data_IF_216321201860
#
_entry.id   IF_216321201860
#
_cell.length_a   1.000
_cell.length_b   1.000
_cell.length_c   1.000
_cell.angle_alpha   90.00
_cell.angle_beta   90.00
_cell.angle_gamma   90.00
#
_symmetry.space_group_name_H-M   'P 1'
#
loop_
_entity.id
_entity.type
_entity.pdbx_description
1 polymer ?
#
# COMPACT_ATOMS: atom_id res chain seq x y z
N UNK A 1 -6.90 23.44 8.11
CA UNK A 1 -7.99 22.92 7.23
C UNK A 1 -7.17 21.78 6.71
N UNK A 2 -6.85 20.86 7.19
CA UNK A 2 -6.11 19.52 7.11
C UNK A 2 -7.21 18.66 5.81
N UNK A 3 -6.27 18.63 4.72
CA UNK A 3 -6.64 17.76 3.75
C UNK A 3 -6.01 16.17 4.11
N UNK A 4 -7.59 15.22 3.42
CA UNK A 4 -6.76 13.88 3.88
C UNK A 4 -5.92 13.32 3.45
N UNK A 5 -5.03 12.38 4.11
CA UNK A 5 -4.04 12.06 3.54
C UNK A 5 -4.40 11.07 2.32
N UNK A 6 -3.40 11.02 1.35
CA UNK A 6 -3.76 9.90 -0.13
C UNK A 6 -3.12 8.98 0.09
N UNK A 7 -3.78 8.19 -0.33
CA UNK A 7 -2.80 6.65 -0.66
C UNK A 7 -3.13 5.92 -2.20
N UNK A 8 -2.16 5.23 -2.43
CA UNK A 8 -2.47 4.89 -3.53
C UNK A 8 -2.35 3.28 -3.30
N UNK A 9 -3.64 2.45 -3.86
CA UNK A 9 -3.89 1.78 -4.12
C UNK A 9 -3.37 0.35 -5.31
N UNK A 10 -2.34 0.50 -5.85
CA UNK A 10 -1.87 -0.56 -6.86
C UNK A 10 -2.02 -1.82 -6.74
N UNK A 11 -3.72 -2.52 -7.50
CA UNK A 11 -4.56 -3.66 -7.33
C UNK A 11 -4.96 -3.74 -9.15
N UNK A 12 -4.58 -5.12 -9.27
CA UNK A 12 -5.55 -5.69 -10.89
C UNK A 12 -7.34 -5.76 -10.60
N UNK A 13 -7.54 -6.31 -9.79
CA UNK A 13 -8.55 -7.07 -9.30
C UNK A 13 -9.68 -5.94 -8.46
N UNK A 14 -10.64 -5.25 -9.82
CA UNK A 14 -11.41 -4.16 -9.30
C UNK A 14 -12.08 -4.81 -7.72
N UNK A 15 -12.45 -5.96 -7.99
CA UNK A 15 -13.44 -5.82 -6.91
C UNK A 15 -13.03 -6.02 -5.54
N UNK A 16 -11.81 -6.54 -5.30
CA UNK A 16 -11.05 -6.83 -4.39
C UNK A 16 -10.70 -5.21 -3.96
N UNK A 17 -10.52 -4.34 -4.68
CA UNK A 17 -9.79 -3.12 -4.71
C UNK A 17 -11.17 -2.42 -3.98
N UNK A 18 -12.37 -2.46 -4.67
CA UNK A 18 -13.57 -2.10 -3.80
C UNK A 18 -14.09 -2.17 -2.51
N UNK A 19 -13.27 -2.98 -2.24
CA UNK A 19 -13.37 -3.78 -0.42
C UNK A 19 -12.43 -3.46 -0.03
N UNK A 20 -11.04 -2.97 -0.54
CA UNK A 20 -10.40 -2.35 0.71
C UNK A 20 -10.53 -0.97 0.08
N UNK A 21 -11.27 -0.61 -0.40
CA UNK A 21 -11.35 0.80 -0.78
C UNK A 21 -12.43 1.41 0.15
N UNK A 22 -13.14 0.95 0.73
CA UNK A 22 -14.28 1.07 1.48
C UNK A 22 -14.02 1.29 3.05
N UNK A 23 -12.55 0.70 3.30
CA UNK A 23 -11.94 0.81 4.35
C UNK A 23 -11.15 1.72 4.80
N UNK A 24 -11.38 2.82 4.66
CA UNK A 24 -10.73 4.44 3.91
C UNK A 24 -10.84 5.15 5.62
N UNK A 25 -11.10 4.67 6.41
CA UNK A 25 -11.03 5.21 7.95
C UNK A 25 -10.12 6.62 7.82
N UNK A 26 -10.62 7.96 7.34
CA UNK A 26 -10.45 9.30 6.88
C UNK A 26 -8.86 9.42 6.18
N UNK A 27 -8.76 8.17 5.09
CA UNK A 27 -7.85 8.58 4.38
C UNK A 27 -8.31 8.52 2.73
N UNK A 28 -7.73 9.19 1.75
CA UNK A 28 -8.37 9.31 0.49
C UNK A 28 -7.75 8.20 -0.07
N UNK A 29 -8.09 7.54 -0.54
CA UNK A 29 -7.57 5.80 -0.71
C UNK A 29 -8.08 5.98 -2.50
N UNK A 30 -6.77 6.10 -3.36
CA UNK A 30 -6.48 6.40 -4.81
C UNK A 30 -6.40 5.01 -5.39
N UNK A 31 -7.47 4.38 -6.73
CA UNK A 31 -6.79 3.34 -7.45
C UNK A 31 -6.26 2.99 -8.44
N UNK A 32 -5.36 2.42 -8.56
CA UNK A 32 -3.83 3.01 -9.30
C UNK A 32 -4.03 1.24 -9.79
N UNK A 33 -3.85 1.61 -11.53
CA UNK A 33 -4.01 0.10 -12.39
C UNK A 33 -1.92 -0.01 -12.32
N UNK A 34 -1.08 1.08 -12.84
CA UNK A 34 0.28 1.33 -13.37
C UNK A 34 1.30 1.26 -12.51
N UNK A 35 1.77 0.36 -11.71
CA UNK A 35 2.53 0.93 -10.64
C UNK A 35 3.52 2.19 -10.68
N UNK A 36 3.92 2.24 -12.30
CA UNK A 36 4.86 3.74 -12.29
C UNK A 36 3.97 4.84 -12.16
N UNK A 37 2.49 4.74 -12.06
CA UNK A 37 1.94 5.97 -11.40
C UNK A 37 1.67 6.44 -10.09
N UNK A 38 2.80 6.79 -9.84
CA UNK A 38 3.22 6.87 -7.83
C UNK A 38 3.67 8.38 -7.52
N UNK A 39 2.67 9.02 -7.46
CA UNK A 39 3.18 10.75 -7.05
C UNK A 39 3.87 10.65 -5.88
N UNK A 40 4.51 11.37 -5.95
CA UNK A 40 5.97 12.07 -4.30
C UNK A 40 5.13 12.36 -3.56
N UNK A 41 3.71 13.09 -3.55
CA UNK A 41 3.23 13.60 -2.77
C UNK A 41 1.92 12.70 -2.11
N UNK A 42 1.93 11.24 -2.12
CA UNK A 42 1.50 10.37 -1.39
C UNK A 42 1.81 10.34 -0.03
N UNK A 43 1.04 9.74 1.04
CA UNK A 43 0.91 9.76 2.64
C UNK A 43 1.45 8.26 2.35
N UNK A 44 1.05 7.51 1.61
CA UNK A 44 1.61 5.43 1.63
C UNK A 44 1.32 5.21 0.54
N UNK A 45 1.58 3.97 0.37
CA UNK A 45 1.24 2.94 -1.30
C UNK A 45 0.98 1.60 -0.38
N UNK A 46 0.18 1.38 -1.43
CA UNK A 46 -0.09 -0.07 -1.04
C UNK A 46 -0.60 -1.18 -1.98
N UNK A 47 0.47 -2.26 -2.81
CA UNK A 47 0.71 -2.90 -3.80
C UNK A 47 0.23 -3.75 -3.71
N UNK A 48 -0.31 -4.64 -4.74
CA UNK A 48 -1.27 -5.96 -4.86
C UNK A 48 0.45 -6.48 -5.67
N UNK A 49 1.43 -7.52 -4.90
CA UNK A 49 2.26 -8.25 -5.18
C UNK A 49 2.40 -9.12 -6.39
N UNK A 50 0.83 -9.05 -7.09
CA UNK A 50 0.92 -9.79 -8.27
C UNK A 50 0.89 -8.75 -9.46
N UNK A 51 0.66 -7.96 -9.09
CA UNK A 51 1.21 -6.76 -10.51
C UNK A 51 2.52 -6.86 -10.54
N UNK A 52 2.41 -6.83 -11.99
CA UNK A 52 3.62 -6.51 -12.37
C UNK A 52 4.56 -5.16 -12.53
N UNK A 53 5.66 -5.60 -11.89
CA UNK A 53 6.32 -4.07 -11.16
C UNK A 53 5.72 -3.71 -10.01
N UNK A 54 5.00 -4.42 -9.70
CA UNK A 54 4.66 -3.32 -8.47
C UNK A 54 5.07 -3.69 -7.68
N UNK A 55 6.24 -4.22 -6.89
CA UNK A 55 7.20 -4.49 -5.94
C UNK A 55 8.30 -3.49 -6.25
N UNK A 56 8.70 -3.55 -7.14
CA UNK A 56 9.81 -2.53 -7.67
C UNK A 56 9.33 -1.29 -7.39
N UNK A 57 8.23 -0.64 -8.04
CA UNK A 57 7.78 0.07 -8.02
C UNK A 57 7.66 0.98 -7.17
N UNK A 58 6.75 -0.20 -5.87
CA UNK A 58 6.90 0.11 -4.40
C UNK A 58 8.10 0.71 -3.60
N UNK A 59 8.80 -0.17 -3.69
CA UNK A 59 10.19 -0.18 -2.73
C UNK A 59 11.27 0.98 -3.41
N UNK A 60 10.85 1.24 -4.98
CA UNK A 60 11.78 2.63 -5.41
C UNK A 60 11.26 4.19 -5.07
N UNK A 61 9.40 4.17 -4.92
CA UNK A 61 8.82 5.25 -4.12
C UNK A 61 9.46 5.34 -2.63
N UNK A 62 9.30 4.41 -2.09
CA UNK A 62 9.38 4.48 -0.64
C UNK A 62 11.07 5.03 -0.14
N UNK A 63 11.83 4.03 -0.88
CA UNK A 63 13.18 4.79 -1.20
C UNK A 63 13.02 6.44 -1.35
N UNK A 64 12.93 7.06 -2.65
CA UNK A 64 12.43 7.98 -3.05
C UNK A 64 11.97 8.80 -2.01
N UNK A 65 11.00 8.74 -1.21
CA UNK A 65 9.94 9.76 -0.60
C UNK A 65 10.33 9.17 1.12
N UNK A 66 10.73 8.04 1.68
CA UNK A 66 10.87 8.27 2.95
C UNK A 66 9.59 7.83 3.38
N UNK A 67 8.02 7.52 2.43
CA UNK A 67 6.87 7.34 3.55
C UNK A 67 6.70 5.78 3.06
N UNK A 68 6.07 5.55 3.95
CA UNK A 68 5.73 4.02 4.20
C UNK A 68 5.13 3.61 2.57
N UNK A 69 5.33 2.42 2.21
CA UNK A 69 4.56 1.07 1.49
C UNK A 69 4.58 -0.06 2.07
N UNK A 70 3.28 -0.40 1.55
CA UNK A 70 2.95 -1.94 2.16
C UNK A 70 2.61 -2.44 0.99
N UNK A 71 3.06 -4.60 1.33
CA UNK A 71 2.75 -4.87 0.33
C UNK A 71 1.61 -6.15 0.42
N UNK A 72 0.59 -7.07 -0.15
CA UNK A 72 0.21 -8.34 -0.17
C UNK A 72 -0.12 -8.91 -0.99
N UNK A 73 -0.20 -10.14 -0.99
CA UNK A 73 0.32 -11.37 -1.86
C UNK A 73 -1.05 -12.58 -1.53
N UNK A 74 -0.90 -13.52 -2.59
CA UNK A 74 -1.65 -14.51 -1.93
C UNK A 74 -0.51 -15.54 -0.98
N UNK A 75 -0.53 -15.91 0.10
CA UNK A 75 0.35 -16.94 1.37
C UNK A 75 0.98 -17.31 0.62
N UNK A 76 0.63 -18.40 -0.35
CA UNK A 76 1.24 -19.25 -1.31
C UNK A 76 2.09 -19.03 -1.73
N UNK A 77 2.34 -17.38 -2.16
CA UNK A 77 3.71 -17.10 -2.78
C UNK A 77 4.47 -16.66 -1.59
N UNK A 78 4.92 -17.28 -0.84
CA UNK A 78 6.02 -16.76 0.13
C UNK A 78 6.88 -16.37 -0.15
N UNK A 79 7.54 -16.33 -1.06
CA UNK A 79 8.77 -15.93 -1.69
C UNK A 79 8.77 -14.68 -2.01
N UNK A 80 7.71 -14.39 -2.79
CA UNK A 80 7.81 -13.22 -2.83
C UNK A 80 7.06 -11.86 -2.21
N UNK A 81 6.36 -12.69 -0.48
CA UNK A 81 6.22 -11.78 0.29
C UNK A 81 7.33 -11.55 1.42
N UNK A 82 8.51 -12.55 0.95
CA UNK A 82 10.02 -12.61 2.03
C UNK A 82 10.79 -11.30 1.13
N UNK A 83 10.34 -11.24 -0.51
CA UNK A 83 11.30 -10.36 -1.37
C UNK A 83 10.21 -8.99 -0.91
N UNK A 84 9.35 -8.94 -0.66
CA UNK A 84 8.81 -7.03 -0.20
C UNK A 84 9.33 -6.87 0.60
N UNK A 85 8.93 -7.68 1.91
CA UNK A 85 9.62 -7.35 3.48
C UNK A 85 11.31 -7.06 2.96
N UNK A 86 11.64 -8.10 2.36
CA UNK A 86 13.57 -7.93 1.95
C UNK A 86 13.82 -6.40 1.52
N UNK A 87 12.95 -5.90 0.40
CA UNK A 87 12.86 -4.43 -0.46
C UNK A 87 12.25 -3.29 0.61
N UNK A 88 11.98 -3.31 1.37
CA UNK A 88 11.21 -1.99 2.68
C UNK A 88 10.06 -2.25 2.76
N UNK A 89 9.25 -2.99 2.33
CA UNK A 89 8.06 -3.04 2.19
C UNK A 89 7.77 -3.41 3.40
N UNK A 90 6.27 -2.63 4.47
CA UNK A 90 6.35 -2.72 5.87
C UNK A 90 5.15 -1.97 6.06
N UNK A 91 4.19 -2.79 6.51
CA UNK A 91 4.28 -4.15 6.47
C UNK A 91 3.25 -5.21 5.12
N UNK A 92 3.76 -6.08 5.52
CA UNK A 92 3.45 -7.30 3.98
C UNK A 92 2.47 -8.39 4.43
N UNK A 93 1.70 -8.37 4.09
CA UNK A 93 0.52 -9.30 4.60
C UNK A 93 -0.44 -10.39 3.19
N UNK A 94 -0.32 -11.69 3.79
CA UNK A 94 -1.10 -12.80 2.76
C UNK A 94 -2.61 -11.64 2.59
N UNK A 95 -3.08 -12.21 1.43
CA UNK A 95 -4.19 -11.76 0.94
C UNK A 95 -5.29 -12.03 2.33
N UNK A 96 -5.34 -13.33 2.42
CA UNK A 96 -6.24 -13.61 3.84
C UNK A 96 -6.42 -12.46 4.70
N UNK A 97 -5.65 -11.81 5.51
CA UNK A 97 -5.38 -10.61 6.06
C UNK A 97 -5.01 -9.43 5.62
N UNK A 98 -5.37 -8.98 4.76
CA UNK A 98 -4.66 -7.84 4.00
C UNK A 98 -6.10 -6.54 4.78
N UNK A 99 -7.21 -6.99 4.56
CA UNK A 99 -7.91 -6.18 4.92
C UNK A 99 -8.35 -5.63 5.99
N UNK A 100 -7.89 -6.62 7.31
CA UNK A 100 -7.47 -6.22 8.72
C UNK A 100 -6.29 -4.98 9.19
N UNK A 101 -5.35 -5.73 8.07
CA UNK A 101 -3.89 -5.28 8.24
C UNK A 101 -3.84 -3.94 7.42
N UNK A 102 -4.86 -3.71 6.50
CA UNK A 102 -5.14 -2.56 5.43
C UNK A 102 -5.67 -1.13 6.51
N UNK A 103 -6.62 -2.11 6.84
CA UNK A 103 -7.49 -1.32 8.04
C UNK A 103 -6.79 -0.34 9.20
N UNK A 104 -6.12 -0.87 9.59
CA UNK A 104 -5.05 -0.66 10.67
C UNK A 104 -4.43 0.27 10.23
N UNK A 105 -3.55 0.03 8.92
CA UNK A 105 -2.65 0.73 8.62
C UNK A 105 -2.93 2.06 7.90
N UNK A 106 -4.13 1.96 7.72
CA UNK A 106 -4.61 3.18 7.29
C UNK A 106 -5.44 4.17 8.60
N UNK A 107 -5.54 3.91 9.47
CA UNK A 107 -5.66 4.39 10.99
C UNK A 107 -4.70 4.89 11.19
N UNK A 108 -3.58 4.31 11.35
CA UNK A 108 -2.20 4.45 11.79
C UNK A 108 -1.34 5.81 10.91
N UNK A 109 -1.79 5.76 9.64
CA UNK A 109 -1.13 7.07 9.01
C UNK A 109 -1.98 7.87 9.32
N UNK A 110 -3.17 7.82 9.55
CA UNK A 110 -4.35 9.27 9.78
C UNK A 110 -4.01 9.53 11.16
N UNK A 111 -3.70 8.58 12.28
CA UNK A 111 -3.82 9.43 13.30
C UNK A 111 -2.02 9.44 13.65
N UNK A 112 -0.99 9.16 12.80
CA UNK A 112 0.18 9.85 13.07
C UNK A 112 0.92 10.83 12.18
N UNK A 113 -0.14 11.30 11.21
CA UNK A 113 -0.42 12.78 10.75
C UNK A 113 0.89 12.33 9.59
N UNK A 114 1.18 11.05 9.23
CA UNK A 114 2.18 10.59 7.86
C UNK A 114 3.77 10.84 8.68
N UNK A 115 3.68 11.26 9.21
CA UNK A 115 5.06 11.99 10.19
C UNK A 115 6.18 11.22 9.91
N UNK A 116 5.89 10.24 9.44
CA UNK A 116 6.79 9.31 9.09
C UNK A 116 8.37 9.72 9.91
N UNK A 117 8.12 10.25 9.58
CA UNK A 117 9.37 10.70 10.08
C UNK A 117 9.53 10.32 10.57
#
# INVERSE_FOLDING_TARGET
MCEKPRVALVVSDLMFASKLRRLDAGVNVELKRNPADLADDLAGVAVDLTVPGALEAAAAWRERTGWPACGFGPHVAADTLRAARAAGLDPVWPRSTVAEGFKTWLAALQAGGGDGR
#
